data_IF_938231038624
#
_entry.id   IF_938231038624
#
_cell.length_a   1.000
_cell.length_b   1.000
_cell.length_c   1.000
_cell.angle_alpha   90.00
_cell.angle_beta   90.00
_cell.angle_gamma   90.00
#
_symmetry.space_group_name_H-M   'P 1'
#
loop_
_entity.id
_entity.type
_entity.pdbx_description
1 polymer ?
#
# COMPACT_ATOMS: atom_id res chain seq x y z
N UNK A 1 -15.36 -14.52 -12.16
CA UNK A 1 -16.12 -13.52 -11.71
C UNK A 1 -14.89 -12.48 -12.77
N UNK A 2 -15.66 -11.43 -13.25
CA UNK A 2 -14.49 -10.47 -13.56
C UNK A 2 -14.62 -9.06 -13.10
N UNK A 3 -13.65 -8.81 -12.31
CA UNK A 3 -12.75 -7.30 -11.40
C UNK A 3 -11.69 -6.90 -12.09
N UNK A 4 -11.89 -5.83 -12.20
CA UNK A 4 -10.46 -5.06 -12.60
C UNK A 4 -10.34 -3.69 -11.66
N UNK A 5 -9.23 -3.20 -11.50
CA UNK A 5 -9.01 -1.56 -10.65
C UNK A 5 -7.44 -1.27 -11.38
N UNK A 6 -7.82 0.20 -11.69
CA UNK A 6 -6.68 1.07 -11.82
C UNK A 6 -6.90 1.75 -11.35
N UNK A 7 -5.58 2.31 -10.84
CA UNK A 7 -5.48 3.80 -10.07
C UNK A 7 -3.47 4.32 -9.81
N UNK A 8 -3.52 4.65 -9.16
CA UNK A 8 -2.52 5.22 -8.24
C UNK A 8 -2.19 4.58 -6.83
N UNK A 9 -0.50 4.53 -6.17
CA UNK A 9 -0.48 3.68 -5.37
C UNK A 9 0.74 4.55 -4.53
N UNK A 10 0.52 4.28 -3.14
CA UNK A 10 2.17 5.02 -2.65
C UNK A 10 1.84 4.31 -0.91
N UNK A 11 3.00 4.16 -0.67
CA UNK A 11 3.00 3.98 0.40
C UNK A 11 4.31 4.10 1.59
N UNK A 12 4.35 4.12 2.93
CA UNK A 12 5.30 4.09 3.91
C UNK A 12 5.88 2.84 4.62
N UNK A 13 6.83 2.85 5.37
CA UNK A 13 7.32 1.42 6.33
C UNK A 13 8.63 1.80 6.51
N UNK A 14 8.15 1.52 8.20
CA UNK A 14 8.98 1.88 9.06
C UNK A 14 10.60 1.21 9.07
N UNK A 15 10.94 0.55 7.87
CA UNK A 15 12.53 0.21 7.60
C UNK A 15 13.20 1.30 7.20
N UNK A 16 14.67 1.53 7.73
CA UNK A 16 15.33 2.23 6.47
C UNK A 16 15.70 2.08 5.36
N UNK A 17 16.15 3.04 4.53
CA UNK A 17 16.28 3.12 3.05
C UNK A 17 17.30 2.11 2.24
N UNK A 18 17.07 1.64 1.98
CA UNK A 18 16.84 0.22 1.13
C UNK A 18 17.51 -0.87 1.93
N UNK A 19 16.08 -1.17 2.30
CA UNK A 19 15.52 -2.56 2.93
C UNK A 19 15.64 -3.50 2.16
N UNK A 20 15.89 -4.97 2.96
CA UNK A 20 16.58 -5.95 2.27
C UNK A 20 15.36 -6.43 1.25
N UNK A 21 13.79 -6.57 2.24
CA UNK A 21 12.55 -6.98 1.74
C UNK A 21 11.89 -5.88 0.86
N UNK A 22 12.51 -5.01 -0.20
CA UNK A 22 12.23 -4.73 -1.29
C UNK A 22 12.76 -4.99 -2.56
N UNK A 23 13.92 -5.94 -1.70
CA UNK A 23 14.41 -7.29 -2.76
C UNK A 23 13.71 -8.73 -3.20
N UNK A 24 13.67 -8.64 -1.94
CA UNK A 24 12.55 -10.46 -1.72
C UNK A 24 12.05 -10.33 -0.12
N UNK A 25 10.46 -10.65 -0.85
CA UNK A 25 9.78 -10.94 0.99
C UNK A 25 10.95 -11.39 1.94
N UNK A 26 11.60 -12.78 1.41
CA UNK A 26 12.71 -13.98 2.77
C UNK A 26 13.84 -13.16 2.57
N UNK A 27 14.07 -11.78 2.55
CA UNK A 27 15.34 -11.43 3.08
C UNK A 27 15.65 -10.58 4.02
N UNK A 28 14.24 -10.40 4.79
CA UNK A 28 14.57 -10.07 6.13
C UNK A 28 14.06 -8.43 5.85
N UNK A 29 13.52 -7.82 7.19
CA UNK A 29 13.49 -6.49 7.13
C UNK A 29 14.74 -6.05 7.85
N UNK A 30 14.80 -4.45 7.69
CA UNK A 30 16.00 -3.82 8.35
C UNK A 30 15.80 -4.04 10.19
N UNK A 31 14.57 -4.40 10.84
CA UNK A 31 14.35 -4.92 11.92
C UNK A 31 13.69 -5.99 12.21
N UNK A 32 13.67 -6.20 13.58
CA UNK A 32 12.98 -7.45 14.01
C UNK A 32 11.62 -7.60 13.55
N UNK A 33 11.32 -5.96 12.57
CA UNK A 33 9.43 -6.76 12.38
C UNK A 33 9.91 -5.14 10.68
N UNK A 34 8.69 -5.45 10.15
CA UNK A 34 8.77 -4.57 8.69
C UNK A 34 7.00 -3.99 9.73
N UNK A 35 6.80 -2.80 9.59
CA UNK A 35 5.30 -1.90 9.55
C UNK A 35 4.99 -1.20 8.11
N UNK A 36 3.81 -1.02 7.77
CA UNK A 36 3.32 -0.59 6.26
C UNK A 36 2.18 -0.04 5.92
N UNK A 37 1.99 0.73 5.62
CA UNK A 37 0.96 1.18 5.00
C UNK A 37 0.67 1.75 3.92
N UNK A 38 -0.21 0.86 3.03
CA UNK A 38 -0.74 0.63 1.64
C UNK A 38 -1.71 1.67 0.94
N UNK A 39 -1.55 2.28 0.06
CA UNK A 39 -2.68 3.19 0.17
C UNK A 39 -2.80 2.92 -1.55
N UNK A 40 -4.09 2.82 -1.81
CA UNK A 40 -4.50 2.58 -3.25
C UNK A 40 -5.71 3.67 -3.66
N UNK A 41 -5.31 4.15 -4.84
CA UNK A 41 -6.10 5.35 -5.09
C UNK A 41 -6.69 4.82 -6.75
N UNK A 42 -7.96 4.72 -6.52
CA UNK A 42 -8.84 3.82 -7.52
C UNK A 42 -9.26 4.73 -8.36
N UNK A 43 -9.08 4.92 -9.46
CA UNK A 43 -9.10 6.21 -10.48
C UNK A 43 -10.31 5.56 -11.33
N UNK A 44 -10.43 4.30 -11.57
CA UNK A 44 -11.12 3.27 -13.00
C UNK A 44 -11.26 1.88 -11.86
N UNK A 45 -12.08 1.63 -12.65
CA UNK A 45 -12.79 0.00 -11.90
C UNK A 45 -14.10 -0.30 -11.79
N UNK A 46 -14.51 -1.63 -11.84
CA UNK A 46 -15.56 -2.33 -11.27
C UNK A 46 -15.64 -4.07 -10.99
N UNK A 47 -15.90 -4.29 -9.69
CA UNK A 47 -15.95 -5.76 -9.18
C UNK A 47 -17.54 -6.08 -9.29
N UNK A 48 -17.50 -7.02 -10.36
CA UNK A 48 -18.84 -7.86 -10.65
C UNK A 48 -19.76 -6.73 -10.94
N UNK A 49 -19.98 -6.01 -11.62
CA UNK A 49 -20.50 -4.75 -12.62
C UNK A 49 -20.64 -3.77 -11.16
N UNK A 50 -19.72 -3.77 -9.88
CA UNK A 50 -19.95 -2.66 -8.87
C UNK A 50 -19.68 -1.47 -9.12
N UNK A 51 -19.53 -0.11 -9.87
CA UNK A 51 -18.29 0.77 -10.01
C UNK A 51 -18.26 1.14 -8.51
N UNK A 52 -16.43 0.78 -9.03
CA UNK A 52 -15.07 1.67 -7.18
C UNK A 52 -14.25 2.89 -7.95
N UNK A 53 -14.59 3.51 -9.18
CA UNK A 53 -14.23 4.44 -9.54
C UNK A 53 -14.00 5.72 -8.40
N UNK A 54 -13.17 6.21 -7.98
CA UNK A 54 -12.80 7.01 -7.15
C UNK A 54 -12.78 7.06 -5.69
N UNK A 55 -12.83 5.59 -5.44
CA UNK A 55 -12.74 4.79 -3.98
C UNK A 55 -11.29 5.36 -4.09
N UNK A 56 -10.69 4.99 -2.58
CA UNK A 56 -9.50 4.43 -2.11
C UNK A 56 -9.60 3.65 -1.02
N UNK A 57 -8.58 2.95 -1.05
CA UNK A 57 -8.41 1.44 -0.02
C UNK A 57 -7.17 1.57 0.77
N UNK A 58 -7.18 1.67 1.83
CA UNK A 58 -5.71 1.59 2.38
C UNK A 58 -5.68 0.07 3.40
N UNK A 59 -4.32 -0.28 3.49
CA UNK A 59 -3.86 -1.51 4.50
C UNK A 59 -2.65 -1.01 5.18
N UNK A 60 -2.54 -1.54 6.30
CA UNK A 60 -1.72 -1.26 7.28
C UNK A 60 -1.36 -3.34 7.79
N UNK A 61 0.06 -3.03 7.56
CA UNK A 61 0.56 -4.58 8.33
C UNK A 61 1.83 -4.16 9.35
N UNK A 62 1.80 -5.37 10.18
CA UNK A 62 2.57 -5.04 10.77
C UNK A 62 3.15 -6.90 10.64
N UNK A 63 4.35 -6.92 10.29
CA UNK A 63 5.40 -8.34 9.62
C UNK A 63 6.10 -8.30 10.52
N UNK A 64 6.58 -9.99 10.69
CA UNK A 64 7.60 -10.49 11.65
C UNK A 64 8.67 -9.80 10.41
N UNK A 65 10.56 -10.07 10.72
CA UNK A 65 11.39 -9.74 10.35
C UNK A 65 11.55 -10.37 8.78
N UNK A 66 11.52 -11.61 8.73
CA UNK A 66 10.81 -12.58 7.32
C UNK A 66 9.82 -12.21 7.27
N UNK A 67 8.97 -11.57 6.24
CA UNK A 67 7.59 -11.72 5.70
C UNK A 67 7.04 -12.74 5.59
N UNK A 68 8.04 -13.76 4.70
CA UNK A 68 7.73 -15.29 4.36
C UNK A 68 7.17 -15.95 5.48
N UNK A 69 7.72 -15.34 6.06
CA UNK A 69 7.67 -16.58 7.94
C UNK A 69 5.96 -16.17 8.14
N UNK A 70 5.21 -15.48 7.17
CA UNK A 70 3.49 -14.82 7.65
C UNK A 70 3.38 -14.35 9.11
N UNK A 71 2.34 -14.85 9.74
CA UNK A 71 2.04 -14.45 10.94
C UNK A 71 1.50 -12.72 10.77
N UNK A 72 1.40 -11.80 9.67
CA UNK A 72 1.15 -11.08 9.45
C UNK A 72 -0.57 -10.10 10.40
N UNK A 73 -0.16 -9.58 11.35
CA UNK A 73 -1.31 -8.34 11.27
C UNK A 73 -1.84 -7.59 10.65
N UNK A 74 -3.20 -7.33 10.02
CA UNK A 74 -3.61 -6.68 8.88
C UNK A 74 -4.98 -5.85 9.09
N UNK A 75 -4.81 -4.57 9.47
CA UNK A 75 -6.21 -3.87 8.97
C UNK A 75 -6.08 -2.88 7.82
N UNK A 76 -7.58 -2.60 7.38
CA UNK A 76 -8.08 -2.33 6.27
C UNK A 76 -9.13 -0.92 6.24
N UNK A 77 -8.38 0.00 5.69
CA UNK A 77 -9.43 0.78 5.13
C UNK A 77 -10.02 0.78 4.41
N UNK A 78 -11.21 1.27 4.07
CA UNK A 78 -11.74 1.52 2.80
C UNK A 78 -12.72 3.08 3.41
N UNK A 79 -12.85 3.98 2.17
CA UNK A 79 -13.46 5.32 1.72
C UNK A 79 -14.27 5.60 2.63
N UNK A 80 -14.53 6.30 2.84
CA UNK A 80 -15.72 6.83 3.93
C UNK A 80 -16.98 6.89 3.04
N UNK A 81 -16.61 7.15 1.97
CA UNK A 81 -17.59 7.17 0.59
C UNK A 81 -18.19 5.99 -0.13
N UNK A 82 -18.03 4.93 -0.09
CA UNK A 82 -18.11 3.48 -0.18
C UNK A 82 -19.79 3.41 0.18
N UNK A 83 -20.42 3.18 -0.83
CA UNK A 83 -21.60 2.13 -0.16
C UNK A 83 -21.48 1.04 0.29
N UNK A 84 -21.89 0.20 1.14
CA UNK A 84 -22.48 -0.78 1.56
C UNK A 84 -21.80 -2.21 0.67
N UNK A 85 -22.56 -2.54 -0.43
CA UNK A 85 -22.53 -3.18 -1.82
C UNK A 85 -20.21 -2.62 -2.21
N UNK A 86 -20.31 -1.72 -2.14
CA UNK A 86 -18.66 -1.09 -2.73
C UNK A 86 -17.72 -1.45 -1.50
N UNK A 87 -17.90 -1.23 -0.49
CA UNK A 87 -17.57 -1.52 0.89
C UNK A 87 -17.22 -3.17 1.12
N UNK A 88 -17.68 -3.88 0.61
CA UNK A 88 -18.07 -5.75 1.10
C UNK A 88 -17.10 -6.23 -0.64
N UNK A 89 -17.47 -5.41 -1.81
CA UNK A 89 -16.70 -5.61 -3.08
C UNK A 89 -15.04 -5.64 -2.81
N UNK A 90 -15.03 -4.40 -2.13
CA UNK A 90 -13.57 -4.08 -1.91
C UNK A 90 -12.79 -4.92 -0.77
N UNK A 91 -13.37 -5.50 0.04
CA UNK A 91 -13.06 -6.40 1.02
C UNK A 91 -13.04 -7.70 0.68
N UNK A 92 -13.65 -7.94 -0.54
CA UNK A 92 -13.34 -9.51 -0.94
C UNK A 92 -12.13 -9.55 -2.16
N UNK A 93 -11.80 -8.22 -2.72
CA UNK A 93 -10.57 -8.20 -3.46
C UNK A 93 -9.20 -8.09 -2.69
N UNK A 94 -9.39 -7.03 -2.01
CA UNK A 94 -8.43 -7.11 -0.95
C UNK A 94 -7.93 -7.97 0.44
N UNK A 95 -8.87 -8.82 0.35
CA UNK A 95 -8.97 -10.00 1.02
C UNK A 95 -8.16 -11.49 0.48
N UNK A 96 -7.92 -11.24 -0.76
CA UNK A 96 -7.85 -11.82 -1.71
C UNK A 96 -8.82 -13.17 -1.36
N UNK A 97 -10.03 -12.78 -1.59
CA UNK A 97 -11.22 -13.89 -2.08
C UNK A 97 -11.76 -13.63 -3.24
N UNK A 98 -11.36 -12.65 -4.34
CA UNK A 98 -11.67 -12.65 -5.45
C UNK A 98 -10.38 -13.13 -6.42
N UNK A 99 -9.28 -13.63 -5.99
CA UNK A 99 -7.97 -13.66 -6.85
C UNK A 99 -7.37 -12.64 -6.73
N UNK A 100 -6.41 -12.48 -8.03
CA UNK A 100 -5.69 -11.60 -8.05
C UNK A 100 -4.21 -11.34 -7.51
N UNK A 101 -3.72 -10.19 -7.06
CA UNK A 101 -1.97 -10.13 -6.29
C UNK A 101 -2.65 -10.51 -4.79
N UNK A 102 -3.68 -9.86 -4.44
CA UNK A 102 -3.41 -9.94 -2.70
C UNK A 102 -3.98 -11.57 -2.60
N UNK A 103 -4.59 -12.50 -3.52
CA UNK A 103 -4.80 -13.90 -3.23
C UNK A 103 -3.40 -14.15 -2.78
N UNK A 104 -2.42 -13.97 -3.35
CA UNK A 104 -1.29 -14.54 -3.21
C UNK A 104 -0.84 -14.06 -1.85
N UNK A 105 -0.71 -12.81 -1.22
CA UNK A 105 -0.62 -12.17 0.39
C UNK A 105 -1.39 -13.08 1.62
N UNK A 106 -2.60 -13.49 1.00
CA UNK A 106 -3.51 -14.23 1.92
C UNK A 106 -2.86 -15.17 2.56
N UNK A 107 -2.12 -16.12 2.25
CA UNK A 107 -1.69 -17.13 3.19
C UNK A 107 -0.42 -16.81 4.30
N UNK A 108 0.14 -15.62 4.08
CA UNK A 108 0.65 -14.52 5.10
C UNK A 108 0.25 -14.44 6.44
N UNK A 109 -1.34 -13.86 6.15
CA UNK A 109 -2.16 -13.24 7.09
C UNK A 109 -2.48 -14.06 8.15
N UNK A 110 -1.93 -13.26 9.40
CA UNK A 110 -2.58 -14.36 10.69
C UNK A 110 -3.37 -13.77 11.71
N UNK A 111 -3.55 -12.83 11.67
CA UNK A 111 -4.90 -11.79 12.24
C UNK A 111 -5.21 -11.27 11.47
N UNK A 112 -6.75 -10.89 10.98
CA UNK A 112 -7.48 -9.54 10.77
C UNK A 112 -7.69 -8.77 12.11
N UNK A 113 -6.72 -7.63 11.81
CA UNK A 113 -7.14 -6.76 13.11
C UNK A 113 -8.93 -5.99 12.43
N UNK A 114 -9.45 -5.93 11.88
CA UNK A 114 -10.10 -5.28 11.48
C UNK A 114 -10.36 -4.97 10.07
N UNK A 115 -11.78 -4.35 9.23
CA UNK A 115 -11.94 -2.95 8.26
C UNK A 115 -13.12 -2.04 9.00
N UNK A 116 -12.44 -0.74 8.23
CA UNK A 116 -13.05 -0.03 8.77
C UNK A 116 -13.72 1.19 7.73
N UNK A 117 -14.40 1.86 7.60
CA UNK A 117 -14.42 2.83 6.54
C UNK A 117 -13.74 4.36 7.31
N UNK A 118 -12.99 5.32 6.88
CA UNK A 118 -12.31 6.43 6.74
C UNK A 118 -12.86 6.85 5.67
N UNK A 119 -12.24 8.37 5.98
CA UNK A 119 -12.08 9.21 5.14
C UNK A 119 -10.14 9.82 4.64
N UNK A 120 -9.78 8.90 3.40
CA UNK A 120 -8.88 8.73 2.60
C UNK A 120 -8.63 9.69 2.12
N UNK A 121 -7.41 10.96 2.19
CA UNK A 121 -7.05 12.05 1.12
C UNK A 121 -5.79 11.24 0.73
N UNK A 122 -5.66 11.70 -0.61
CA UNK A 122 -4.78 11.08 -1.49
C UNK A 122 -4.41 12.63 -2.22
N UNK A 123 -3.04 13.08 -2.09
CA UNK A 123 -2.70 14.11 -3.10
C UNK A 123 -1.14 13.98 -2.93
N UNK A 124 -1.02 13.76 -5.12
CA UNK A 124 -0.25 13.38 -5.85
C UNK A 124 0.27 15.28 -6.45
N UNK A 125 1.81 15.34 -6.34
CA UNK A 125 2.12 16.93 -6.06
C UNK A 125 3.59 16.21 -7.24
N UNK A 126 3.60 15.62 -8.21
CA UNK A 126 5.12 15.37 -9.45
C UNK A 126 5.65 14.27 -8.07
N UNK A 127 6.68 14.89 -7.73
CA UNK A 127 7.72 13.94 -6.72
C UNK A 127 6.83 13.44 -5.49
N UNK A 128 6.14 14.25 -4.81
CA UNK A 128 5.58 14.54 -3.38
C UNK A 128 4.19 13.92 -3.20
N UNK A 129 4.45 12.97 -2.58
CA UNK A 129 2.41 12.28 -2.48
C UNK A 129 2.41 12.19 -0.86
N UNK A 130 1.36 13.00 -0.21
CA UNK A 130 0.71 13.21 0.98
C UNK A 130 -0.42 11.94 1.04
N UNK A 131 -0.59 11.36 2.22
CA UNK A 131 -1.77 10.63 2.71
C UNK A 131 -2.19 11.14 4.01
N UNK A 132 -3.99 11.42 4.26
CA UNK A 132 -4.26 11.31 5.30
C UNK A 132 -5.25 10.49 5.53
N UNK A 133 -5.40 9.76 6.65
CA UNK A 133 -6.83 8.70 6.97
C UNK A 133 -7.13 9.39 8.05
N UNK A 134 -8.24 9.45 8.48
CA UNK A 134 -9.05 10.34 9.46
C UNK A 134 -7.96 11.48 10.35
N UNK A 135 -7.89 10.84 11.54
CA UNK A 135 -6.59 11.45 12.24
C UNK A 135 -5.81 10.10 12.91
N UNK A 136 -5.70 9.09 12.62
CA UNK A 136 -4.94 8.05 12.79
C UNK A 136 -3.66 8.00 11.64
N UNK A 137 -3.45 8.98 10.37
CA UNK A 137 -2.55 8.01 9.91
C UNK A 137 -2.87 9.43 9.07
N UNK A 138 -1.13 10.00 8.98
CA UNK A 138 -0.56 11.15 7.98
C UNK A 138 0.62 11.46 7.84
N UNK A 139 0.77 10.83 6.31
CA UNK A 139 2.21 11.18 5.91
C UNK A 139 2.48 11.49 4.42
N UNK A 140 4.13 12.12 4.72
CA UNK A 140 4.47 12.71 3.27
C UNK A 140 5.40 11.83 3.05
N UNK A 141 5.71 11.18 1.56
CA UNK A 141 6.84 10.97 0.90
C UNK A 141 7.00 11.92 -0.08
N UNK A 142 8.51 11.66 -0.40
CA UNK A 142 9.17 12.61 -1.94
C UNK A 142 10.09 11.31 -2.35
N UNK A 143 9.64 11.06 -3.77
CA UNK A 143 10.45 10.23 -4.46
C UNK A 143 12.03 10.93 -4.62
N UNK A 144 12.77 9.81 -4.99
CA UNK A 144 14.42 10.23 -4.43
C UNK A 144 15.07 10.44 -5.99
N UNK A 145 15.13 11.69 -6.61
CA UNK A 145 15.99 11.67 -7.47
C UNK A 145 17.57 11.72 -6.80
N UNK A 146 18.37 10.73 -7.32
CA UNK A 146 20.05 10.63 -7.10
C UNK A 146 20.45 11.98 -7.11
N UNK A 147 21.95 12.16 -6.61
CA UNK A 147 22.42 13.11 -6.69
C UNK A 147 23.27 13.17 -7.95
N UNK A 148 23.15 14.56 -8.77
CA UNK A 148 24.09 14.41 -10.30
C UNK A 148 23.14 14.17 -11.28
N UNK A 149 21.60 13.52 -10.93
CA UNK A 149 20.78 12.94 -11.82
C UNK A 149 20.08 14.38 -12.55
N UNK A 150 21.02 15.42 -13.52
CA UNK A 150 19.94 16.13 -14.36
C UNK A 150 18.49 15.73 -15.14
N UNK A 151 18.00 14.86 -14.91
CA UNK A 151 16.88 14.83 -15.84
C UNK A 151 15.72 14.85 -14.93
N UNK A 152 15.83 14.83 -13.62
CA UNK A 152 15.29 15.19 -12.57
C UNK A 152 14.30 13.62 -12.41
N UNK A 153 14.71 12.32 -13.02
CA UNK A 153 14.13 11.26 -12.91
C UNK A 153 14.21 10.42 -11.32
N UNK A 154 13.62 9.78 -10.91
CA UNK A 154 13.86 8.92 -9.37
C UNK A 154 13.98 7.92 -9.93
N UNK A 155 14.68 6.84 -8.74
CA UNK A 155 15.11 6.11 -8.86
C UNK A 155 14.13 5.12 -8.67
N UNK A 156 14.33 3.92 -9.93
CA UNK A 156 13.03 2.76 -9.83
C UNK A 156 13.45 1.57 -9.41
N UNK A 157 12.68 1.13 -9.30
CA UNK A 157 12.34 -0.84 -8.95
C UNK A 157 11.92 -1.54 -10.59
N UNK A 158 12.59 -2.62 -10.63
CA UNK A 158 12.32 -3.12 -11.84
C UNK A 158 12.81 -4.50 -11.43
N UNK A 159 11.94 -5.52 -11.68
CA UNK A 159 11.70 -7.21 -11.93
C UNK A 159 11.24 -7.21 -10.10
N UNK A 160 11.21 -6.47 -9.64
CA UNK A 160 11.29 -6.73 -7.80
C UNK A 160 9.33 -7.54 -7.72
N UNK A 161 9.42 -8.54 -6.74
CA UNK A 161 7.92 -8.91 -5.89
C UNK A 161 7.19 -8.30 -5.36
N UNK A 162 6.15 -7.27 -5.91
CA UNK A 162 5.30 -6.58 -5.22
C UNK A 162 4.09 -7.07 -6.01
N UNK A 163 2.91 -6.68 -4.37
CA UNK A 163 1.50 -6.73 -5.50
C UNK A 163 0.83 -5.61 -6.32
N UNK A 164 1.27 -4.96 -6.74
CA UNK A 164 1.42 -3.56 -7.32
C UNK A 164 1.79 -3.76 -8.40
N UNK A 165 2.82 -4.16 -8.67
CA UNK A 165 3.49 -4.27 -9.95
C UNK A 165 5.24 -4.14 -9.48
N UNK A 166 5.81 -4.66 -10.97
CA UNK A 166 7.47 -4.65 -10.10
C UNK A 166 8.22 -2.75 -10.90
N UNK A 167 7.10 -1.75 -10.96
CA UNK A 167 7.88 -0.54 -11.56
C UNK A 167 7.37 0.55 -10.85
N UNK A 168 8.13 0.34 -9.60
CA UNK A 168 7.84 1.21 -8.81
C UNK A 168 8.84 2.51 -8.09
N UNK A 169 8.38 3.81 -7.70
CA UNK A 169 9.59 4.48 -7.45
C UNK A 169 9.76 4.28 -6.00
N UNK A 170 11.15 4.29 -5.67
CA UNK A 170 11.39 4.82 -4.18
C UNK A 170 11.44 6.10 -3.41
N UNK A 171 10.94 6.41 -2.54
CA UNK A 171 10.60 7.20 -1.94
C UNK A 171 11.09 7.33 -0.18
N UNK A 172 11.71 8.93 -0.05
CA UNK A 172 11.87 8.98 1.46
C UNK A 172 10.53 9.65 2.12
N UNK A 173 10.31 9.15 3.45
CA UNK A 173 9.42 9.66 3.91
C UNK A 173 9.78 11.24 4.95
N UNK A 174 9.08 12.36 4.59
CA UNK A 174 9.39 13.65 4.86
C UNK A 174 8.60 14.23 6.32
N UNK A 175 7.36 13.00 6.42
CA UNK A 175 6.32 13.37 7.39
C UNK A 175 5.88 11.77 7.57
N UNK A 176 5.85 11.50 8.39
CA UNK A 176 5.14 10.30 8.92
C UNK A 176 4.47 10.23 10.67
N UNK A 177 2.89 9.48 10.57
CA UNK A 177 2.31 9.64 11.90
C UNK A 177 1.42 8.60 11.73
N UNK A 178 1.75 7.37 12.05
CA UNK A 178 0.92 6.36 11.82
C UNK A 178 0.77 5.32 12.71
N UNK A 179 -1.18 5.63 13.44
CA UNK A 179 -1.41 4.99 14.90
C UNK A 179 -2.94 4.59 14.28
N UNK A 180 -2.44 3.30 14.16
CA UNK A 180 -4.33 2.35 13.48
C UNK A 180 -3.84 0.87 14.24
N UNK A 181 -5.45 0.55 14.10
CA UNK A 181 -5.44 -1.07 14.51
C UNK A 181 -4.77 -1.58 15.51
N UNK A 182 -4.08 -1.07 16.62
CA UNK A 182 -3.07 -1.05 17.40
C UNK A 182 -1.43 -1.50 17.07
N UNK A 183 -1.26 -0.74 15.20
CA UNK A 183 -0.09 -0.46 15.11
C UNK A 183 0.27 0.80 14.97
N UNK A 184 1.36 0.62 15.56
CA UNK A 184 1.83 2.30 15.54
C UNK A 184 3.46 2.53 15.45
N UNK A 185 4.05 3.49 14.27
CA UNK A 185 5.56 3.48 14.04
C UNK A 185 5.12 4.80 12.92
N UNK A 186 6.30 5.46 13.04
CA UNK A 186 7.10 6.26 12.07
C UNK A 186 7.67 6.03 10.61
N UNK A 187 7.05 6.26 9.92
CA UNK A 187 7.49 5.54 8.43
C UNK A 187 8.77 6.52 7.82
N UNK A 188 9.47 5.69 6.96
CA UNK A 188 11.10 6.06 6.61
C UNK A 188 11.32 6.32 5.44
N UNK A 189 11.23 4.68 4.85
CA UNK A 189 11.01 5.07 2.88
C UNK A 189 9.53 4.99 3.05
N UNK A 190 9.52 4.79 1.44
CA UNK A 190 7.82 4.50 0.65
C UNK A 190 8.09 4.16 -0.62
N UNK A 191 7.43 3.74 -1.17
CA UNK A 191 7.55 3.30 -2.80
C UNK A 191 5.85 3.30 -3.41
N UNK A 192 6.24 4.28 -4.43
CA UNK A 192 5.07 5.22 -5.40
C UNK A 192 4.98 4.60 -6.67
N UNK A 193 3.99 4.52 -7.11
CA UNK A 193 3.90 4.41 -8.80
C UNK A 193 2.13 5.42 -9.00
N UNK A 194 2.60 6.32 -9.97
CA UNK A 194 1.47 6.74 -10.76
C UNK A 194 0.32 5.64 -11.28
N UNK A 195 0.59 4.49 -11.66
CA UNK A 195 -0.14 3.46 -12.63
C UNK A 195 0.33 2.23 -11.97
N UNK A 196 -1.19 1.46 -11.22
CA UNK A 196 -1.15 0.24 -11.60
C UNK A 196 -2.23 -0.95 -12.03
N UNK A 197 -2.70 -1.85 -12.36
CA UNK A 197 -3.57 -2.15 -12.80
C UNK A 197 -3.40 -3.67 -12.45
N UNK A 198 -5.24 -4.17 -12.15
CA UNK A 198 -5.14 -5.37 -11.49
C UNK A 198 -6.14 -6.37 -12.22
N UNK A 199 -6.62 -7.35 -12.29
CA UNK A 199 -7.98 -8.17 -12.67
C UNK A 199 -7.55 -9.57 -11.56
N UNK A 200 -9.12 -9.83 -12.03
CA UNK A 200 -9.36 -11.70 -11.69
C UNK A 200 -10.49 -12.19 -12.52
#
# INVERSE_FOLDING_TARGET
MAWNLKGSYVETCSCELMCPCNLSFDHGATYDFCRVTLVFNLREGQIEGVDIAGLKVAAIADTPKVMTEGNWRLGVFVDAQATDEQFDKLLQVFGGQLGGPMAALTPLVGEMLGAERAAIDVVDSGLRHSVRIGDVIDFEIEDIVPFGVETGRPVRFDGMFHPVGSNLTMAEAKRSRINAFGIEYEGKTGLSTSEFSWSG
#
